data_IF_255065731553
#
_entry.id   IF_255065731553
#
_cell.length_a   1.000
_cell.length_b   1.000
_cell.length_c   1.000
_cell.angle_alpha   90.00
_cell.angle_beta   90.00
_cell.angle_gamma   90.00
#
_symmetry.space_group_name_H-M   'P 1'
#
loop_
_entity.id
_entity.type
_entity.pdbx_description
1 polymer ?
#
# COMPACT_ATOMS: atom_id res chain seq x y z
N UNK A 1 -7.52 31.67 18.64
CA UNK A 1 -8.09 30.18 18.11
C UNK A 1 -7.28 29.93 17.51
N UNK A 2 -6.78 28.84 17.78
CA UNK A 2 -5.80 27.66 16.62
C UNK A 2 -6.82 26.84 16.21
N UNK A 3 -6.56 26.57 15.07
CA UNK A 3 -7.03 25.88 13.93
C UNK A 3 -6.45 24.40 13.60
N UNK A 4 -6.84 23.59 14.20
CA UNK A 4 -5.92 22.46 14.11
C UNK A 4 -5.82 21.62 12.49
N UNK A 5 -5.27 22.16 11.15
CA UNK A 5 -5.14 21.76 10.30
C UNK A 5 -5.87 20.05 9.70
N UNK A 6 -6.60 19.55 9.66
CA UNK A 6 -7.09 18.30 8.80
C UNK A 6 -6.35 17.82 7.53
N UNK A 7 -5.36 17.04 7.48
CA UNK A 7 -4.31 16.37 6.40
C UNK A 7 -5.38 15.15 6.11
N UNK A 8 -5.48 15.18 4.70
CA UNK A 8 -5.89 13.46 4.28
C UNK A 8 -4.61 12.56 3.80
N UNK A 9 -3.81 11.90 4.45
CA UNK A 9 -2.72 11.11 4.20
C UNK A 9 -2.94 10.51 2.77
N UNK A 10 -3.70 9.13 3.23
CA UNK A 10 -4.26 8.49 2.09
C UNK A 10 -5.68 8.38 2.07
N UNK A 11 -6.30 8.01 0.86
CA UNK A 11 -8.08 7.81 0.93
C UNK A 11 -7.63 6.47 -0.33
N UNK A 12 -8.48 5.55 -0.52
CA UNK A 12 -9.06 4.54 -1.36
C UNK A 12 -9.92 3.47 -1.26
N UNK A 13 -10.47 2.88 -1.56
CA UNK A 13 -11.78 1.75 -1.55
C UNK A 13 -10.43 0.29 -0.89
N UNK A 14 -11.27 -0.06 -0.26
CA UNK A 14 -10.58 -1.38 0.12
C UNK A 14 -11.48 -2.66 0.38
N UNK A 15 -11.21 -3.91 0.71
CA UNK A 15 -12.10 -5.30 1.24
C UNK A 15 -11.55 -4.90 2.74
N UNK A 16 -12.34 -4.60 3.71
CA UNK A 16 -11.96 -3.99 5.07
C UNK A 16 -12.79 -5.58 5.98
N UNK A 17 -12.44 -6.17 7.04
CA UNK A 17 -12.84 -6.72 7.86
C UNK A 17 -13.02 -6.15 9.34
N UNK A 18 -13.69 -5.89 9.75
CA UNK A 18 -13.54 -5.55 10.78
C UNK A 18 -14.20 -6.82 12.00
N UNK A 19 -13.13 -7.13 12.91
CA UNK A 19 -13.37 -7.60 13.96
C UNK A 19 -13.89 -7.36 15.09
N UNK A 20 -14.33 -6.07 15.68
CA UNK A 20 -15.30 -6.07 16.11
C UNK A 20 -17.20 -6.27 15.79
N UNK A 21 -16.93 -6.33 14.68
CA UNK A 21 -18.64 -6.43 14.19
C UNK A 21 -18.75 -8.10 14.51
N UNK A 22 -19.50 -8.87 15.18
CA UNK A 22 -20.02 -10.32 14.80
C UNK A 22 -20.47 -11.10 13.88
N UNK A 23 -20.40 -10.60 12.68
CA UNK A 23 -20.29 -11.16 11.59
C UNK A 23 -18.96 -11.01 11.09
N UNK A 24 -18.46 -10.76 10.95
CA UNK A 24 -16.88 -11.09 10.48
C UNK A 24 -16.81 -11.30 8.87
N UNK A 25 -17.57 -10.06 8.37
CA UNK A 25 -17.69 -10.52 6.93
C UNK A 25 -16.67 -9.23 6.57
N UNK A 26 -15.80 -9.49 5.39
CA UNK A 26 -15.29 -8.68 4.70
C UNK A 26 -16.70 -7.78 3.53
N UNK A 27 -15.87 -6.35 3.95
CA UNK A 27 -16.91 -5.26 3.52
C UNK A 27 -16.18 -4.24 2.71
N UNK A 28 -16.33 -4.14 1.23
CA UNK A 28 -16.05 -3.20 0.00
C UNK A 28 -16.20 -1.79 1.19
N UNK A 29 -15.38 -1.18 1.55
CA UNK A 29 -15.21 -0.14 2.42
C UNK A 29 -14.84 1.17 1.82
N UNK A 30 -14.30 2.24 1.74
CA UNK A 30 -13.93 3.75 1.42
C UNK A 30 -12.89 3.98 2.68
N UNK A 31 -11.70 4.03 2.77
CA UNK A 31 -10.94 4.33 3.48
C UNK A 31 -10.60 5.58 3.38
N UNK A 32 -10.51 6.37 4.91
CA UNK A 32 -9.64 7.39 4.58
C UNK A 32 -8.20 7.90 6.00
N UNK A 33 -7.33 7.52 5.28
CA UNK A 33 -6.03 8.00 6.91
C UNK A 33 -5.90 9.18 6.52
N UNK A 34 -6.39 10.18 7.72
CA UNK A 34 -6.30 11.48 8.24
C UNK A 34 -5.39 11.66 9.08
N UNK A 35 -4.62 12.68 9.27
CA UNK A 35 -3.88 13.47 10.52
C UNK A 35 -4.49 14.59 10.90
N UNK A 36 -4.95 14.85 12.38
CA UNK A 36 -5.04 15.82 12.70
C UNK A 36 -3.98 15.74 13.98
N UNK A 37 -4.16 16.03 14.95
CA UNK A 37 -3.70 15.88 16.26
C UNK A 37 -3.20 14.59 16.54
N UNK A 38 -4.17 13.36 15.81
CA UNK A 38 -3.68 12.03 16.07
C UNK A 38 -3.63 11.59 14.99
N UNK A 39 -3.60 10.34 14.34
CA UNK A 39 -4.01 9.51 13.28
C UNK A 39 -4.67 9.30 13.45
N UNK A 40 -5.61 8.55 12.55
CA UNK A 40 -6.50 8.08 12.36
C UNK A 40 -7.27 7.16 11.22
N UNK A 41 -7.71 6.18 11.08
CA UNK A 41 -8.41 5.71 9.94
C UNK A 41 -9.93 5.73 9.66
N UNK A 42 -10.36 6.46 8.67
CA UNK A 42 -11.91 6.70 8.38
C UNK A 42 -12.06 5.41 7.68
N UNK A 43 -13.54 5.07 8.30
CA UNK A 43 -14.30 3.85 7.38
C UNK A 43 -15.82 3.80 6.86
N UNK A 44 -15.64 3.88 5.45
CA UNK A 44 -17.06 4.49 5.21
C UNK A 44 -17.64 3.37 4.44
N UNK A 45 -19.05 3.50 4.76
CA UNK A 45 -19.86 2.29 4.03
C UNK A 45 -19.76 3.22 1.90
N UNK A 46 -19.34 2.62 1.12
CA UNK A 46 -18.85 3.27 -0.55
C UNK A 46 -20.35 3.31 -1.00
N UNK A 47 -21.31 2.82 -0.62
CA UNK A 47 -23.05 3.03 -1.21
C UNK A 47 -23.68 4.23 -0.45
N UNK A 48 -23.38 4.38 0.49
CA UNK A 48 -24.04 5.16 1.10
C UNK A 48 -23.21 6.99 1.80
N UNK A 49 -22.05 6.98 1.82
CA UNK A 49 -20.92 7.74 1.73
C UNK A 49 -21.29 8.21 3.67
N UNK A 50 -21.50 7.58 4.45
CA UNK A 50 -21.51 7.68 5.48
C UNK A 50 -20.63 6.73 6.64
N UNK A 51 -20.22 7.96 7.54
CA UNK A 51 -19.16 7.11 8.28
C UNK A 51 -19.38 6.10 9.26
N UNK A 52 -18.96 4.64 9.16
CA UNK A 52 -18.76 3.10 9.94
C UNK A 52 -18.62 3.16 11.12
N UNK A 53 -17.16 3.67 10.65
CA UNK A 53 -16.07 3.23 11.97
C UNK A 53 -14.84 4.46 11.98
N UNK A 54 -14.54 4.93 13.25
CA UNK A 54 -13.06 5.38 13.23
C UNK A 54 -12.07 4.63 14.31
N UNK A 55 -11.25 4.30 13.29
CA UNK A 55 -10.08 3.59 14.37
C UNK A 55 -8.79 4.27 14.88
N UNK A 56 -8.39 4.82 15.66
CA UNK A 56 -7.73 5.90 16.11
C UNK A 56 -6.22 4.52 16.34
N UNK A 57 -5.15 5.49 15.73
CA UNK A 57 -3.98 4.38 15.22
C UNK A 57 -2.70 4.76 16.10
N UNK A 58 -3.40 5.67 17.33
CA UNK A 58 -2.00 6.71 18.46
C UNK A 58 -1.27 5.14 19.04
N UNK A 59 -1.75 3.99 19.26
CA UNK A 59 -0.77 3.14 19.61
C UNK A 59 -0.98 1.99 18.86
N UNK A 60 -1.58 1.62 17.55
CA UNK A 60 -1.48 0.54 16.54
C UNK A 60 -0.12 0.35 16.45
N UNK A 61 -0.12 -0.75 15.91
CA UNK A 61 1.13 -1.54 14.18
C UNK A 61 0.31 -1.85 13.40
N UNK A 62 1.05 -1.76 12.20
CA UNK A 62 0.37 -2.39 11.10
C UNK A 62 1.81 -3.05 10.27
N UNK A 63 1.35 -4.80 9.99
CA UNK A 63 2.17 -5.82 9.66
C UNK A 63 1.20 -6.41 8.56
N UNK A 64 1.92 -7.14 7.79
CA UNK A 64 1.12 -8.04 6.52
C UNK A 64 1.45 -8.87 6.95
N UNK A 65 0.20 -9.65 7.14
CA UNK A 65 -0.64 -11.31 6.74
C UNK A 65 -0.45 -11.80 5.13
N UNK A 66 -0.82 -13.31 5.46
CA UNK A 66 -1.66 -13.54 5.11
C UNK A 66 -2.90 -14.42 5.26
N UNK A 67 -4.14 -14.49 4.43
CA UNK A 67 -5.34 -15.06 5.05
C UNK A 67 -5.05 -16.49 4.54
N UNK A 68 -6.38 -17.01 4.98
CA UNK A 68 -6.27 -18.97 4.49
C UNK A 68 -6.51 -19.08 3.04
N UNK A 69 -6.35 -18.05 2.27
CA UNK A 69 -6.99 -17.79 0.47
C UNK A 69 -5.52 -17.53 0.32
N UNK A 70 -4.51 -16.78 0.82
CA UNK A 70 -3.05 -16.96 0.57
C UNK A 70 -2.87 -15.56 0.52
N UNK A 71 -4.39 -14.68 0.14
CA UNK A 71 -4.16 -12.89 -0.19
C UNK A 71 -3.36 -12.56 1.41
N UNK A 72 -2.48 -11.14 0.28
CA UNK A 72 -2.21 -10.12 1.15
C UNK A 72 -2.96 -8.99 2.28
N UNK A 73 -2.91 -9.09 3.02
CA UNK A 73 -4.04 -8.58 4.57
C UNK A 73 -2.98 -7.81 5.05
N UNK A 74 -3.06 -6.50 5.20
CA UNK A 74 -3.00 -5.53 6.33
C UNK A 74 -3.38 -5.36 6.91
N UNK A 75 -2.36 -6.33 8.48
CA UNK A 75 -3.28 -6.08 9.73
C UNK A 75 -3.05 -4.83 10.53
N UNK A 76 -4.21 -3.98 10.87
CA UNK A 76 -3.80 -3.44 11.59
C UNK A 76 -4.36 -3.70 13.44
N UNK A 77 -3.46 -3.67 14.02
CA UNK A 77 -3.34 -4.35 15.74
C UNK A 77 -2.79 -3.20 16.61
N UNK A 78 -3.64 -3.18 17.97
CA UNK A 78 -2.89 -2.43 19.16
C UNK A 78 -1.68 -3.48 19.06
N UNK A 79 -0.71 -2.17 19.95
CA UNK A 79 0.33 -2.77 21.04
C UNK A 79 0.71 -4.09 21.42
N UNK A 80 -1.26 -4.15 21.85
CA UNK A 80 -1.24 -5.55 23.01
C UNK A 80 -1.46 -6.31 21.87
N UNK A 81 -1.84 -6.56 20.81
CA UNK A 81 -2.18 -7.61 19.80
C UNK A 81 -3.61 -7.63 19.54
N UNK A 82 -4.36 -6.76 19.76
CA UNK A 82 -5.85 -6.53 19.83
C UNK A 82 -5.91 -6.13 18.34
N UNK A 83 -6.62 -6.84 17.40
CA UNK A 83 -7.02 -6.53 16.38
C UNK A 83 -8.03 -5.66 16.15
N UNK A 84 -7.35 -4.20 15.19
CA UNK A 84 -8.63 -3.25 15.19
C UNK A 84 -9.17 -3.47 13.87
N UNK A 85 -8.54 -3.64 13.21
CA UNK A 85 -8.79 -3.93 11.46
C UNK A 85 -7.76 -4.55 10.41
N UNK A 86 -8.23 -5.18 9.50
CA UNK A 86 -8.38 -6.06 8.48
C UNK A 86 -8.65 -5.50 7.15
N UNK A 87 -7.43 -5.44 6.45
CA UNK A 87 -7.45 -4.87 4.67
C UNK A 87 -6.77 -5.60 4.11
N UNK A 88 -7.76 -5.61 3.12
CA UNK A 88 -6.99 -6.41 1.54
C UNK A 88 -7.42 -5.75 0.28
N UNK A 89 -6.64 -6.38 -0.68
CA UNK A 89 -7.39 -6.22 -2.01
C UNK A 89 -6.98 -7.34 -3.26
N UNK A 90 -7.38 -7.42 -4.28
CA UNK A 90 -7.16 -8.42 -4.87
C UNK A 90 -5.29 -8.12 -5.71
N UNK A 91 -5.61 -7.00 -5.98
CA UNK A 91 -3.66 -6.44 -6.46
C UNK A 91 -3.43 -6.15 -5.25
N UNK A 92 -2.30 -7.17 -4.83
CA UNK A 92 -1.51 -7.23 -3.56
C UNK A 92 -0.68 -6.20 -3.56
N UNK A 93 -0.23 -5.40 -4.66
CA UNK A 93 0.67 -4.32 -4.84
C UNK A 93 -0.03 -2.85 -3.59
N UNK A 94 -1.56 -3.16 -3.86
CA UNK A 94 -2.24 -2.07 -3.24
C UNK A 94 -2.25 -2.04 -1.94
N UNK A 95 -2.41 -3.37 -1.25
CA UNK A 95 -2.35 -3.72 0.13
C UNK A 95 -0.59 -3.98 0.74
N UNK A 96 0.14 -4.01 0.02
CA UNK A 96 1.69 -3.27 0.13
C UNK A 96 1.91 -2.02 0.56
N UNK A 97 0.98 -0.79 -0.98
CA UNK A 97 1.41 0.23 -0.97
C UNK A 97 0.35 0.72 0.37
N UNK A 98 -0.51 0.31 1.17
CA UNK A 98 -1.39 0.97 1.91
C UNK A 98 -0.41 0.91 3.65
N UNK A 99 -0.28 -0.44 3.64
CA UNK A 99 1.02 -1.41 4.78
C UNK A 99 2.08 -0.11 4.69
N UNK A 100 2.50 0.08 3.68
CA UNK A 100 3.76 0.93 3.49
C UNK A 100 3.68 2.60 4.79
N UNK A 101 2.44 2.59 3.96
CA UNK A 101 1.90 4.41 4.28
C UNK A 101 2.06 4.39 5.66
N UNK A 102 1.07 3.35 6.19
CA UNK A 102 0.47 2.85 7.43
C UNK A 102 1.75 2.76 8.32
N UNK A 103 2.77 2.22 8.08
CA UNK A 103 3.99 2.02 8.73
C UNK A 103 4.86 3.55 9.04
N UNK A 104 4.98 4.12 7.96
CA UNK A 104 5.25 5.55 7.60
C UNK A 104 4.57 6.57 8.60
N UNK A 105 3.67 6.26 8.70
CA UNK A 105 2.40 6.97 9.23
C UNK A 105 3.14 6.98 11.02
N UNK A 106 2.90 5.50 11.40
CA UNK A 106 2.81 5.17 12.81
C UNK A 106 4.39 5.27 13.38
N UNK A 107 5.19 5.59 12.62
CA UNK A 107 6.48 5.53 13.05
C UNK A 107 6.82 7.13 13.29
N UNK A 108 6.28 7.81 12.81
CA UNK A 108 6.13 9.55 13.25
C UNK A 108 5.60 9.80 14.38
N UNK A 109 4.64 8.94 14.60
CA UNK A 109 4.18 9.26 16.33
C UNK A 109 4.99 8.28 17.30
N UNK A 110 5.68 8.00 16.76
CA UNK A 110 6.97 7.07 18.17
C UNK A 110 8.17 7.65 17.99
N UNK A 111 8.24 9.13 18.48
CA UNK A 111 9.63 9.42 19.09
C UNK A 111 9.09 9.50 20.51
N UNK A 112 9.61 9.21 21.75
CA UNK A 112 11.05 8.17 21.84
C UNK A 112 10.99 7.18 22.67
N UNK A 113 11.95 5.95 22.30
CA UNK A 113 12.47 4.79 22.83
C UNK A 113 13.46 4.30 21.98
N UNK A 114 14.30 4.21 22.90
CA UNK A 114 16.16 3.75 22.47
C UNK A 114 15.85 2.85 21.11
N UNK A 115 16.45 3.45 20.49
CA UNK A 115 16.94 2.60 19.63
C UNK A 115 17.96 1.10 20.37
N UNK A 116 17.45 0.16 20.57
CA UNK A 116 17.96 -1.46 20.79
C UNK A 116 18.58 -1.92 19.10
N UNK A 117 19.85 -1.13 18.81
CA UNK A 117 20.62 -1.19 17.99
C UNK A 117 21.29 -2.80 18.91
N UNK A 118 20.09 -3.91 18.33
CA UNK A 118 20.46 -4.81 18.37
C UNK A 118 22.21 -5.55 17.56
N UNK A 119 23.00 -4.96 17.61
CA UNK A 119 24.53 -5.19 16.75
C UNK A 119 24.65 -6.43 17.24
N UNK A 120 25.22 -7.46 16.36
CA UNK A 120 25.48 -8.86 16.60
C UNK A 120 26.38 -8.55 18.25
N UNK A 121 26.09 -10.03 18.77
CA UNK A 121 27.31 -9.93 19.89
C UNK A 121 28.46 -10.47 19.84
N UNK A 122 29.23 -9.18 20.19
CA UNK A 122 30.71 -8.93 20.49
C UNK A 122 31.28 -9.73 21.70
N UNK A 123 31.65 -10.85 21.94
CA UNK A 123 32.43 -11.68 22.70
C UNK A 123 33.23 -10.53 24.15
N UNK A 124 32.79 -11.25 25.25
CA UNK A 124 33.98 -11.45 25.93
C UNK A 124 33.98 -12.62 26.93
N UNK A 125 34.66 -13.04 27.84
CA UNK A 125 36.13 -13.26 27.70
C UNK A 125 36.19 -14.50 28.45
N UNK A 126 37.42 -15.64 28.10
CA UNK A 126 37.49 -16.60 28.68
C UNK A 126 38.79 -17.20 28.03
N UNK A 127 39.73 -16.84 28.49
CA UNK A 127 41.56 -17.57 28.33
C UNK A 127 42.32 -18.20 26.95
N UNK A 128 43.34 -18.65 26.97
CA UNK A 128 44.37 -18.34 25.94
C UNK A 128 44.87 -19.49 25.44
N UNK A 129 45.14 -19.64 24.18
CA UNK A 129 45.53 -20.43 23.19
C UNK A 129 46.41 -20.30 21.90
N UNK A 130 47.26 -20.70 21.88
CA UNK A 130 48.48 -19.96 20.55
C UNK A 130 47.79 -20.90 19.53
N UNK A 131 47.35 -20.68 18.28
CA UNK A 131 47.74 -21.37 17.02
C UNK A 131 47.39 -19.81 15.69
N UNK A 132 48.70 -19.28 15.18
CA UNK A 132 47.97 -18.80 13.93
C UNK A 132 47.57 -19.32 12.79
N UNK A 133 46.61 -18.06 12.19
CA UNK A 133 46.81 -17.99 10.47
C UNK A 133 45.99 -16.88 10.27
N UNK A 134 46.34 -16.08 9.44
CA UNK A 134 46.25 -15.11 8.33
C UNK A 134 44.87 -13.66 8.37
N UNK A 135 44.92 -12.81 7.94
CA UNK A 135 43.95 -11.86 7.82
C UNK A 135 43.35 -11.67 6.46
N UNK A 136 42.20 -12.27 6.38
CA UNK A 136 41.66 -12.12 5.34
C UNK A 136 40.88 -10.66 4.76
N UNK A 137 40.85 -9.71 3.80
CA UNK A 137 40.62 -8.92 3.50
C UNK A 137 39.47 -8.65 3.21
N UNK A 138 38.51 -7.02 3.16
CA UNK A 138 37.40 -6.77 2.78
C UNK A 138 36.69 -6.77 1.70
N UNK A 139 35.88 -7.87 1.45
CA UNK A 139 35.40 -8.36 0.22
C UNK A 139 34.13 -7.16 -0.21
N UNK A 140 34.41 -6.01 -0.08
CA UNK A 140 33.76 -4.76 -1.00
C UNK A 140 32.37 -5.38 -1.85
N UNK A 141 31.22 -4.53 -1.58
CA UNK A 141 30.64 -3.67 -2.13
C UNK A 141 30.74 -4.26 -3.66
N UNK A 142 29.59 -5.15 -4.33
CA UNK A 142 29.29 -5.30 -5.54
C UNK A 142 28.13 -4.84 -5.48
N UNK A 143 27.33 -3.22 -6.25
CA UNK A 143 26.07 -2.98 -6.96
C UNK A 143 26.29 -3.44 -8.32
N UNK A 144 25.19 -4.37 -8.70
CA UNK A 144 25.38 -4.58 -9.73
C UNK A 144 24.01 -3.91 -10.24
N UNK A 145 24.08 -3.23 -10.79
CA UNK A 145 23.45 -1.86 -11.84
C UNK A 145 23.38 -2.71 -13.14
N UNK A 146 22.38 -3.36 -13.38
CA UNK A 146 22.14 -3.82 -14.50
C UNK A 146 20.94 -2.43 -15.57
N UNK A 147 21.73 -1.58 -15.77
CA UNK A 147 21.72 -0.74 -16.93
C UNK A 147 21.37 -1.34 -18.45
N UNK A 148 20.61 -1.92 -18.78
CA UNK A 148 20.97 -1.82 -20.26
C UNK A 148 20.29 -0.78 -21.16
N UNK A 149 21.30 -0.63 -21.84
CA UNK A 149 21.37 1.14 -22.81
C UNK A 149 20.42 0.50 -23.85
N UNK A 150 19.49 0.88 -24.31
CA UNK A 150 19.05 1.77 -25.71
C UNK A 150 19.37 1.26 -27.12
N UNK A 151 18.07 1.03 -28.39
CA UNK A 151 18.30 2.15 -29.00
C UNK A 151 16.65 2.43 -29.01
N UNK A 152 16.24 3.25 -29.52
CA UNK A 152 15.66 4.54 -30.57
C UNK A 152 15.21 3.57 -31.75
N UNK A 153 14.07 3.76 -31.97
CA UNK A 153 13.58 3.68 -33.14
C UNK A 153 12.40 5.13 -33.26
N UNK A 154 13.29 6.06 -33.61
CA UNK A 154 12.19 7.46 -34.33
C UNK A 154 11.47 7.09 -35.64
N UNK A 155 10.69 7.90 -35.87
CA UNK A 155 10.16 8.86 -36.65
C UNK A 155 9.20 8.12 -37.54
N UNK A 156 8.74 9.20 -38.36
CA UNK A 156 7.85 10.29 -37.65
C UNK A 156 6.29 10.60 -37.97
N UNK A 157 5.25 11.57 -37.13
CA UNK A 157 4.29 12.15 -37.70
C UNK A 157 4.68 13.46 -38.77
N UNK A 158 4.09 13.34 -39.82
CA UNK A 158 3.41 14.12 -40.71
C UNK A 158 2.72 13.55 -41.69
N UNK A 159 1.66 14.70 -42.79
CA UNK A 159 0.56 13.76 -43.23
C UNK A 159 0.84 13.80 -44.72
N UNK A 160 -0.01 13.63 -45.58
CA UNK A 160 -0.58 14.21 -46.73
C UNK A 160 -1.89 13.59 -47.07
N UNK A 161 -2.96 14.70 -47.32
CA UNK A 161 -4.28 14.38 -47.78
C UNK A 161 -4.77 13.37 -49.53
N UNK A 162 -5.23 13.42 -49.56
CA UNK A 162 -6.02 13.50 -51.05
C UNK A 162 -6.16 12.72 -51.66
N UNK A 163 -7.13 11.61 -52.21
CA UNK A 163 -7.78 11.04 -53.21
C UNK A 163 -8.41 9.76 -53.27
N UNK A 164 -9.81 11.11 -53.96
CA UNK A 164 -11.41 10.63 -53.62
C UNK A 164 -11.50 9.19 -54.66
N UNK A 165 -12.25 8.57 -54.61
CA UNK A 165 -13.28 7.41 -55.63
C UNK A 165 -14.58 6.52 -54.49
N UNK A 166 -15.15 6.97 -54.40
CA UNK A 166 -17.07 6.69 -54.61
C UNK A 166 -16.88 4.93 -54.22
N UNK A 167 -18.88 5.21 -53.69
CA UNK A 167 -19.58 4.60 -53.82
C UNK A 167 -19.50 2.40 -53.53
N UNK A 168 -20.09 2.23 -52.81
CA UNK A 168 -21.62 1.75 -52.65
C UNK A 168 -22.52 1.41 -51.48
N UNK A 169 -23.62 1.78 -51.90
CA UNK A 169 -24.37 1.77 -50.15
C UNK A 169 -25.24 0.33 -49.99
N UNK A 170 -25.73 0.40 -49.39
CA UNK A 170 -27.01 -0.60 -48.56
C UNK A 170 -26.98 -0.53 -47.24
N UNK A 171 -27.96 -0.86 -45.79
CA UNK A 171 -29.25 0.39 -46.65
C UNK A 171 -29.76 0.15 -45.17
N UNK A 172 -30.51 1.55 -44.57
CA UNK A 172 -30.91 1.76 -43.55
C UNK A 172 -32.36 0.89 -43.01
N UNK A 173 -31.98 0.62 -41.27
CA UNK A 173 -33.51 0.27 -40.72
C UNK A 173 -33.59 0.34 -39.43
N UNK A 174 -33.54 1.42 -38.83
CA UNK A 174 -33.79 1.71 -37.44
C UNK A 174 -35.28 1.26 -36.76
N UNK A 175 -36.15 0.44 -36.19
CA UNK A 175 -37.16 0.57 -35.69
C UNK A 175 -37.44 1.07 -33.91
N UNK A 176 -38.01 2.13 -34.53
CA UNK A 176 -39.00 2.70 -33.23
C UNK A 176 -40.64 2.61 -33.49
N UNK A 177 -41.14 2.14 -31.91
CA UNK A 177 -42.12 3.01 -31.44
C UNK A 177 -43.28 3.72 -32.49
N UNK A 178 -44.85 2.53 -32.00
CA UNK A 178 -46.06 3.51 -32.78
C UNK A 178 -46.78 2.88 -31.93
N UNK A 179 -47.66 4.21 -31.24
CA UNK A 179 -48.97 3.84 -29.79
C UNK A 179 -50.20 3.45 -30.54
N UNK A 180 -50.85 2.47 -29.83
CA UNK A 180 -52.17 2.51 -30.07
C UNK A 180 -52.91 2.33 -28.92
#
# INVERSE_FOLDING_TARGET
MNISATVVIKEGVMDVLDPQVPSQIWKRQYCVLVKTDILVLKLFNVTQTKLQRTVRLSHCRAALKRNEKGEAVCEISTRQGEVQCLMTWSAERVTYNWLSTLQTQLKGFGTEGPAVECAPPCRTSGSPGNEAVSPAPPLHLSLSVSTSPRPLLSSPLTGAQAGVATSTSHSTGPHPESER
#
